data_IF_085070887552
#
_entry.id   IF_085070887552
#
_cell.length_a   1.000
_cell.length_b   1.000
_cell.length_c   1.000
_cell.angle_alpha   90.00
_cell.angle_beta   90.00
_cell.angle_gamma   90.00
#
_symmetry.space_group_name_H-M   'P 1'
#
loop_
_entity.id
_entity.type
_entity.pdbx_description
1 polymer ?
#
# COMPACT_ATOMS: atom_id res chain seq x y z
N UNK A 1 53.79 6.08 28.69
CA UNK A 1 52.88 6.00 29.62
C UNK A 1 52.59 4.57 30.33
N UNK A 2 53.26 5.27 31.78
CA UNK A 2 52.87 3.74 32.73
C UNK A 2 51.42 3.58 32.97
N UNK A 3 50.88 2.54 32.79
CA UNK A 3 49.46 2.00 32.73
C UNK A 3 49.43 2.19 34.38
N UNK A 4 48.39 3.02 35.27
CA UNK A 4 48.08 2.24 36.00
C UNK A 4 47.73 0.76 36.53
N UNK A 5 48.20 0.19 37.40
CA UNK A 5 47.65 -1.53 37.66
C UNK A 5 47.03 -1.13 39.00
N UNK A 6 45.74 -2.58 38.63
CA UNK A 6 45.26 -2.62 39.92
C UNK A 6 45.80 -3.21 40.56
N UNK A 7 45.81 -4.07 42.22
CA UNK A 7 46.35 -4.60 43.23
C UNK A 7 46.51 -5.88 42.60
N UNK A 8 45.99 -6.46 41.67
CA UNK A 8 46.34 -7.59 41.34
C UNK A 8 46.81 -7.46 39.58
N UNK A 9 47.56 -6.03 39.68
CA UNK A 9 48.15 -6.25 38.38
C UNK A 9 47.77 -6.34 36.77
N UNK A 10 45.96 -5.85 36.78
CA UNK A 10 45.16 -6.10 35.79
C UNK A 10 45.13 -4.32 35.72
N UNK A 11 45.84 -3.93 34.43
CA UNK A 11 45.32 -2.51 33.90
C UNK A 11 43.78 -1.64 34.60
N UNK A 12 43.76 -0.76 35.58
CA UNK A 12 43.21 -0.25 35.93
C UNK A 12 41.75 0.34 34.84
N UNK A 13 42.16 0.68 33.62
CA UNK A 13 40.83 0.66 32.66
C UNK A 13 40.52 -0.28 32.12
N UNK A 14 41.03 -1.64 32.40
CA UNK A 14 39.91 -2.88 31.97
C UNK A 14 38.69 -3.39 33.17
N UNK A 15 40.10 -3.33 34.02
CA UNK A 15 39.04 -3.51 35.64
C UNK A 15 37.86 -2.81 35.80
N UNK A 16 38.17 -1.33 35.34
CA UNK A 16 37.07 -0.53 35.40
C UNK A 16 35.65 -0.73 34.59
N UNK A 17 36.47 -1.04 32.89
CA UNK A 17 35.33 -1.27 32.14
C UNK A 17 34.55 -2.40 32.25
N UNK A 18 34.97 -3.40 33.27
CA UNK A 18 34.45 -4.79 33.48
C UNK A 18 33.86 -4.52 34.89
N UNK A 19 33.72 -3.21 35.66
CA UNK A 19 32.74 -3.05 36.76
C UNK A 19 31.56 -2.60 35.91
N UNK A 20 32.30 -1.56 35.18
CA UNK A 20 31.15 -0.41 34.53
C UNK A 20 30.02 -1.33 33.54
N UNK A 21 30.45 -2.36 32.97
CA UNK A 21 29.79 -2.70 31.55
C UNK A 21 28.48 -3.98 32.90
N UNK A 22 28.85 -4.13 33.49
CA UNK A 22 27.78 -4.94 35.11
C UNK A 22 26.91 -4.08 35.58
N UNK A 23 27.52 -3.27 35.77
CA UNK A 23 26.74 -1.58 36.63
C UNK A 23 25.92 -0.89 35.81
N UNK A 24 26.17 -1.02 34.42
CA UNK A 24 25.34 -0.73 33.08
C UNK A 24 24.60 -1.81 32.54
N UNK A 25 25.04 -2.91 32.70
CA UNK A 25 23.50 -3.88 32.21
C UNK A 25 22.89 -4.31 33.31
N UNK A 26 22.95 -3.84 34.58
CA UNK A 26 21.97 -3.79 35.46
C UNK A 26 21.12 -2.45 35.56
N UNK A 27 22.08 -1.61 35.47
CA UNK A 27 21.08 -0.14 35.00
C UNK A 27 19.79 -0.53 34.22
N UNK A 28 20.39 -1.10 33.03
CA UNK A 28 19.40 -1.28 31.75
C UNK A 28 18.12 -2.47 32.27
N UNK A 29 18.48 -3.58 33.15
CA UNK A 29 17.68 -4.75 33.24
C UNK A 29 16.55 -4.22 34.23
N UNK A 30 16.99 -2.98 35.09
CA UNK A 30 16.15 -2.16 35.69
C UNK A 30 14.83 -1.56 34.78
N UNK A 31 15.15 -0.98 34.02
CA UNK A 31 14.16 -0.24 33.05
C UNK A 31 14.08 -0.60 31.79
N UNK A 32 14.35 -2.06 31.32
CA UNK A 32 13.99 -2.79 30.52
C UNK A 32 12.56 -3.66 30.24
N UNK A 33 12.16 -3.67 31.92
CA UNK A 33 10.83 -4.20 31.20
C UNK A 33 9.78 -3.08 30.88
N UNK A 34 10.14 -1.97 31.44
CA UNK A 34 9.05 -0.50 30.91
C UNK A 34 9.27 -0.44 29.47
N UNK A 35 10.60 -0.72 28.86
CA UNK A 35 11.09 -0.30 27.69
C UNK A 35 10.55 -1.40 26.94
N UNK A 36 10.90 -2.58 27.19
CA UNK A 36 9.84 -3.65 26.60
C UNK A 36 8.32 -3.22 26.19
N UNK A 37 7.45 -2.76 27.74
CA UNK A 37 6.51 -2.27 27.09
C UNK A 37 5.99 -1.36 25.83
N UNK A 38 6.45 -0.19 26.46
CA UNK A 38 6.42 0.49 25.05
C UNK A 38 6.95 0.26 23.74
N UNK A 39 7.92 -0.45 23.81
CA UNK A 39 7.89 -1.17 22.20
C UNK A 39 6.85 -2.23 22.04
N UNK A 40 6.01 -3.06 22.92
CA UNK A 40 5.20 -3.69 22.73
C UNK A 40 3.86 -3.33 22.06
N UNK A 41 3.37 -1.74 22.92
CA UNK A 41 2.25 -1.32 23.24
C UNK A 41 1.88 -0.43 22.64
N UNK A 42 3.04 -0.06 21.95
CA UNK A 42 3.29 1.74 20.64
C UNK A 42 4.02 1.36 20.50
N UNK A 43 5.45 0.82 19.83
CA UNK A 43 6.30 1.04 18.78
C UNK A 43 5.91 0.06 17.48
N UNK A 44 5.17 -1.33 18.38
CA UNK A 44 4.72 -2.42 17.46
C UNK A 44 3.51 -2.04 16.81
N UNK A 45 1.92 -1.95 17.50
CA UNK A 45 1.60 -0.92 16.99
C UNK A 45 1.73 -0.01 15.66
N UNK A 46 2.36 0.64 15.81
CA UNK A 46 2.81 1.64 14.97
C UNK A 46 3.25 1.51 13.60
N UNK A 47 3.80 0.46 14.25
CA UNK A 47 4.80 -0.15 12.48
C UNK A 47 3.51 -1.06 12.19
N UNK A 48 3.06 -2.07 12.90
CA UNK A 48 1.89 -2.46 12.32
C UNK A 48 0.62 -1.60 11.36
N UNK A 49 0.84 -0.72 12.21
CA UNK A 49 -0.16 0.30 11.07
C UNK A 49 0.41 0.94 10.24
N UNK A 50 1.62 1.67 10.26
CA UNK A 50 2.34 1.91 9.29
C UNK A 50 2.65 0.86 8.24
N UNK A 51 3.17 -0.34 8.27
CA UNK A 51 2.98 -1.16 7.35
C UNK A 51 1.57 -1.64 6.66
N UNK A 52 0.50 -1.38 7.48
CA UNK A 52 -0.92 -1.38 7.31
C UNK A 52 -1.51 -0.74 5.96
N UNK A 53 -1.01 0.49 6.01
CA UNK A 53 -0.43 1.45 4.78
C UNK A 53 -0.43 1.10 3.53
N UNK A 54 0.54 0.42 3.53
CA UNK A 54 1.27 0.32 2.16
C UNK A 54 0.56 -1.04 1.73
N UNK A 55 0.77 -2.40 2.91
CA UNK A 55 0.39 -3.60 2.62
C UNK A 55 -1.66 -3.91 2.42
N UNK A 56 -2.15 -2.53 1.56
CA UNK A 56 -3.57 -2.89 2.21
C UNK A 56 -4.00 -3.41 0.18
N UNK A 57 -4.45 -4.12 -0.31
CA UNK A 57 -4.05 -4.45 -1.92
C UNK A 57 -5.37 -4.87 -2.02
N UNK A 58 -6.02 -4.02 -1.25
CA UNK A 58 -7.33 -4.36 -1.64
C UNK A 58 -7.89 -4.67 -3.03
N UNK A 59 -7.53 -4.16 -4.00
CA UNK A 59 -7.87 -4.28 -5.57
C UNK A 59 -7.13 -5.96 -5.77
N UNK A 60 -5.60 -6.18 -5.52
CA UNK A 60 -4.97 -7.45 -5.82
C UNK A 60 -6.24 -8.63 -5.25
N UNK A 61 -6.13 -8.13 -4.27
CA UNK A 61 -7.21 -9.77 -3.57
C UNK A 61 -8.92 -9.80 -3.80
N UNK A 62 -8.76 -8.72 -4.17
CA UNK A 62 -10.25 -9.13 -4.77
C UNK A 62 -10.68 -8.80 -6.61
N UNK A 63 -9.80 -8.61 -7.25
CA UNK A 63 -9.61 -8.50 -8.33
C UNK A 63 -8.39 -9.29 -9.10
N UNK A 64 -8.05 -10.90 -8.57
CA UNK A 64 -6.48 -11.29 -8.57
C UNK A 64 -6.61 -11.84 -10.35
N UNK A 65 -7.83 -12.27 -10.85
CA UNK A 65 -7.49 -12.57 -12.37
C UNK A 65 -7.02 -11.62 -12.97
N UNK A 66 -7.97 -10.14 -13.10
CA UNK A 66 -8.02 -9.43 -13.88
C UNK A 66 -6.85 -8.67 -13.61
N UNK A 67 -5.96 -8.87 -12.50
CA UNK A 67 -4.88 -7.83 -12.08
C UNK A 67 -3.39 -8.82 -12.80
N UNK A 68 -3.55 -10.05 -12.70
CA UNK A 68 -2.69 -11.18 -13.48
C UNK A 68 -2.63 -10.88 -15.25
N UNK A 69 -3.80 -10.90 -15.46
CA UNK A 69 -3.80 -10.02 -17.63
C UNK A 69 -3.54 -8.95 -17.36
N UNK A 70 -3.77 -7.87 -16.66
CA UNK A 70 -3.17 -7.05 -16.63
C UNK A 70 -1.41 -6.32 -16.50
N UNK A 71 -1.03 -7.40 -15.36
CA UNK A 71 0.49 -7.44 -15.69
C UNK A 71 1.03 -7.90 -16.99
N UNK A 72 0.47 -8.66 -17.45
CA UNK A 72 1.07 -8.94 -19.19
C UNK A 72 0.24 -7.70 -19.79
N UNK A 73 -0.13 -6.65 -19.60
CA UNK A 73 -0.94 -6.01 -20.62
C UNK A 73 -0.01 -4.91 -20.78
N UNK A 74 0.46 -4.70 -21.93
CA UNK A 74 1.34 -3.21 -22.53
C UNK A 74 0.48 -1.84 -22.00
N UNK A 75 -0.33 -1.84 -21.82
CA UNK A 75 -1.14 -0.60 -21.22
C UNK A 75 -0.82 0.31 -22.75
N UNK A 76 -1.07 0.18 -23.87
CA UNK A 76 -1.03 0.94 -25.40
C UNK A 76 -2.68 0.62 -25.47
N UNK A 77 -3.08 -0.39 -25.57
CA UNK A 77 -4.58 -0.29 -26.25
C UNK A 77 -5.63 -0.85 -25.30
N UNK A 78 -6.83 -0.77 -25.26
CA UNK A 78 -7.96 -1.84 -24.44
C UNK A 78 -7.55 -2.95 -24.09
N UNK A 79 -7.38 -3.70 -23.17
CA UNK A 79 -7.47 -5.15 -22.91
C UNK A 79 -8.26 -6.03 -23.49
N UNK A 80 -8.21 -7.42 -23.89
CA UNK A 80 -8.60 -7.97 -24.11
C UNK A 80 -10.24 -8.67 -23.66
N UNK A 81 -10.89 -9.53 -24.66
CA UNK A 81 -12.38 -9.53 -24.30
C UNK A 81 -11.98 -10.04 -22.93
N UNK A 82 -11.12 -11.32 -22.94
CA UNK A 82 -10.89 -11.90 -21.37
C UNK A 82 -11.10 -11.26 -20.10
N UNK A 83 -10.02 -9.92 -20.20
CA UNK A 83 -9.83 -9.42 -18.99
C UNK A 83 -10.88 -8.36 -18.48
N UNK A 84 -12.19 -8.13 -19.70
CA UNK A 84 -13.14 -7.12 -19.56
C UNK A 84 -14.56 -8.36 -18.76
N UNK A 85 -14.29 -9.82 -19.22
CA UNK A 85 -14.92 -10.98 -18.61
C UNK A 85 -14.48 -10.73 -16.70
N UNK A 86 -13.71 -11.22 -16.89
CA UNK A 86 -12.77 -11.43 -15.29
C UNK A 86 -12.99 -10.16 -14.23
N UNK A 87 -12.70 -8.88 -14.92
CA UNK A 87 -13.35 -7.48 -14.01
C UNK A 87 -14.32 -7.76 -13.82
N UNK A 88 -15.56 -7.92 -14.44
CA UNK A 88 -16.96 -8.09 -14.60
C UNK A 88 -17.44 -8.97 -13.54
N UNK A 89 -16.95 -10.22 -13.48
CA UNK A 89 -17.17 -11.50 -12.48
C UNK A 89 -16.23 -11.15 -10.94
N UNK A 90 -15.29 -10.10 -11.21
CA UNK A 90 -15.07 -10.20 -9.72
C UNK A 90 -15.19 -8.96 -9.10
N UNK A 91 -15.67 -8.18 -9.81
CA UNK A 91 -16.68 -7.39 -9.05
C UNK A 91 -17.99 -7.82 -8.49
N UNK A 92 -18.63 -8.70 -9.54
CA UNK A 92 -20.27 -9.43 -8.38
C UNK A 92 -19.78 -10.03 -7.11
N UNK A 93 -18.75 -10.63 -7.50
CA UNK A 93 -17.91 -11.40 -6.13
C UNK A 93 -17.38 -10.77 -5.25
N UNK A 94 -17.08 -9.95 -5.03
CA UNK A 94 -16.06 -8.35 -4.30
C UNK A 94 -17.80 -7.94 -4.19
N UNK A 95 -19.03 -7.64 -4.36
CA UNK A 95 -19.86 -7.51 -4.36
C UNK A 95 -20.87 -8.53 -2.96
N UNK A 96 -20.80 -9.40 -3.61
CA UNK A 96 -21.21 -10.40 -2.42
C UNK A 96 -20.62 -10.35 -1.16
N UNK A 97 -19.43 -10.42 -1.33
CA UNK A 97 -18.30 -9.80 -0.37
C UNK A 97 -18.05 -8.78 0.73
N UNK A 98 -19.29 -7.89 -0.11
CA UNK A 98 -19.46 -6.48 0.13
C UNK A 98 -17.89 -5.49 0.38
N UNK A 99 -17.01 -6.18 -0.02
CA UNK A 99 -15.98 -5.65 -0.42
C UNK A 99 -15.47 -4.35 -1.54
N UNK A 100 -16.89 -4.16 -2.98
CA UNK A 100 -16.92 -3.87 -3.97
C UNK A 100 -16.46 -2.03 -3.44
N UNK A 101 -17.49 -1.94 -2.57
CA UNK A 101 -17.45 -0.79 -1.75
C UNK A 101 -16.11 -0.15 -1.19
N UNK A 102 -14.43 -0.96 -1.26
CA UNK A 102 -13.70 -0.72 -0.71
C UNK A 102 -13.35 -0.26 -2.02
N UNK A 103 -13.10 -1.54 -2.50
CA UNK A 103 -12.16 -1.05 -4.48
C UNK A 103 -12.92 0.15 -5.19
N UNK A 104 -14.12 0.20 -4.99
CA UNK A 104 -14.71 1.66 -5.52
C UNK A 104 -13.57 2.58 -5.09
N UNK A 105 -14.06 2.74 -3.46
CA UNK A 105 -13.26 4.32 -2.95
C UNK A 105 -11.92 4.09 -3.14
N UNK A 106 -11.02 3.07 -3.10
CA UNK A 106 -9.22 3.35 -3.36
C UNK A 106 -9.18 3.73 -5.40
N UNK A 107 -10.24 2.92 -6.22
CA UNK A 107 -9.63 3.54 -7.30
C UNK A 107 -10.21 5.00 -7.36
N UNK A 108 -11.41 5.46 -6.69
CA UNK A 108 -11.34 6.80 -6.80
C UNK A 108 -10.63 8.14 -6.55
N UNK A 109 -9.51 7.48 -5.20
CA UNK A 109 -8.65 8.05 -4.61
C UNK A 109 -7.74 8.44 -5.94
N UNK A 110 -7.57 8.02 -6.73
CA UNK A 110 -6.61 7.78 -7.41
C UNK A 110 -6.91 8.95 -9.35
N UNK A 111 -8.48 8.21 -9.85
CA UNK A 111 -9.16 8.32 -10.70
C UNK A 111 -10.40 9.36 -10.03
N UNK A 112 -10.80 10.35 -10.30
CA UNK A 112 -12.32 10.93 -10.01
C UNK A 112 -13.55 10.60 -10.67
N UNK A 113 -14.90 9.62 -10.00
CA UNK A 113 -15.45 9.60 -10.76
C UNK A 113 -15.61 7.87 -10.95
N UNK A 114 -14.17 7.26 -10.43
CA UNK A 114 -14.40 5.60 -10.49
C UNK A 114 -15.25 4.74 -10.06
N UNK A 115 -15.58 5.32 -8.60
CA UNK A 115 -16.64 5.14 -7.25
C UNK A 115 -17.83 4.91 -7.76
N UNK A 116 -18.68 5.74 -8.75
CA UNK A 116 -19.61 5.71 -9.76
C UNK A 116 -19.69 4.76 -10.36
N UNK A 117 -18.44 4.99 -11.26
CA UNK A 117 -18.53 3.70 -12.43
C UNK A 117 -18.63 2.27 -11.87
N UNK A 118 -17.92 2.00 -11.16
CA UNK A 118 -18.06 0.54 -9.93
C UNK A 118 -18.95 0.26 -10.29
N UNK A 119 -19.88 1.17 -8.86
CA UNK A 119 -20.88 1.28 -8.69
C UNK A 119 -22.02 0.89 -9.69
N UNK A 120 -22.22 1.73 -10.69
CA UNK A 120 -22.99 1.45 -11.82
C UNK A 120 -22.64 0.52 -12.73
N UNK A 121 -21.26 -0.34 -12.51
CA UNK A 121 -21.01 -1.31 -13.79
C UNK A 121 -21.49 -2.46 -12.51
N UNK A 122 -21.51 -3.25 -11.47
CA UNK A 122 -22.07 -4.03 -10.53
C UNK A 122 -23.62 -4.21 -10.64
N UNK A 123 -24.10 -2.84 -10.74
CA UNK A 123 -25.16 -2.90 -10.41
C UNK A 123 -26.06 -3.80 -11.83
N UNK A 124 -25.22 -3.15 -13.66
CA UNK A 124 -26.06 -3.77 -14.33
C UNK A 124 -25.01 -4.82 -15.01
N UNK A 125 -24.13 -5.23 -14.46
CA UNK A 125 -23.57 -6.31 -14.72
C UNK A 125 -24.58 -7.95 -14.10
N UNK A 126 -25.04 -7.25 -12.91
CA UNK A 126 -26.10 -8.59 -12.05
C UNK A 126 -27.35 -8.52 -12.98
N UNK A 127 -27.34 -7.70 -14.08
CA UNK A 127 -28.50 -7.94 -14.60
C UNK A 127 -28.74 -8.39 -16.20
N UNK A 128 -27.65 -8.43 -16.44
CA UNK A 128 -26.37 -8.43 -17.90
C UNK A 128 -26.65 -10.66 -17.90
N UNK A 129 -27.33 -10.61 -19.47
CA UNK A 129 -27.58 -12.18 -19.58
C UNK A 129 -26.21 -12.24 -21.12
N UNK A 130 -25.45 -11.39 -21.41
CA UNK A 130 -24.88 -11.84 -22.88
C UNK A 130 -23.22 -12.44 -22.28
N UNK A 131 -22.97 -12.73 -23.35
CA UNK A 131 -21.36 -12.96 -22.97
C UNK A 131 -20.28 -11.73 -23.71
N UNK A 132 -20.41 -10.80 -24.84
CA UNK A 132 -19.87 -9.75 -24.51
C UNK A 132 -19.59 -8.25 -23.76
N UNK A 133 -18.74 -8.79 -22.74
CA UNK A 133 -18.55 -8.34 -21.45
C UNK A 133 -17.91 -6.99 -22.09
N UNK A 134 -16.54 -6.59 -22.47
CA UNK A 134 -16.28 -5.66 -23.54
C UNK A 134 -16.96 -4.77 -23.77
N UNK A 135 -17.88 -4.44 -24.97
CA UNK A 135 -19.41 -3.96 -25.44
C UNK A 135 -20.18 -3.76 -24.32
N UNK A 136 -20.58 -4.79 -23.31
CA UNK A 136 -21.44 -4.28 -22.37
C UNK A 136 -21.07 -3.45 -21.66
N UNK A 137 -19.58 -3.62 -20.63
CA UNK A 137 -18.66 -2.51 -19.87
C UNK A 137 -18.84 -0.92 -20.22
N UNK A 138 -18.42 -1.19 -21.74
CA UNK A 138 -17.93 0.27 -22.48
C UNK A 138 -19.58 1.08 -22.89
N UNK A 139 -20.90 0.28 -22.46
CA UNK A 139 -22.13 0.62 -22.49
C UNK A 139 -22.45 0.80 -21.86
N UNK A 140 -21.98 0.40 -20.37
CA UNK A 140 -22.66 0.40 -18.77
C UNK A 140 -21.88 2.13 -18.51
N UNK A 141 -20.80 2.02 -19.10
CA UNK A 141 -19.87 3.37 -18.57
C UNK A 141 -18.75 3.48 -19.77
N UNK A 142 -18.52 4.60 -20.37
CA UNK A 142 -17.75 4.83 -21.48
C UNK A 142 -16.47 4.67 -21.24
N UNK A 143 -16.27 4.81 -19.79
CA UNK A 143 -15.00 5.01 -19.19
C UNK A 143 -14.13 3.62 -19.18
N UNK A 144 -15.22 2.68 -19.29
CA UNK A 144 -14.35 1.09 -19.49
C UNK A 144 -13.67 1.22 -20.85
N UNK A 145 -14.39 2.06 -22.14
CA UNK A 145 -13.51 2.51 -23.08
C UNK A 145 -11.80 3.00 -23.68
N UNK A 146 -11.43 3.66 -21.61
CA UNK A 146 -10.71 4.56 -21.97
C UNK A 146 -9.22 3.59 -21.13
N UNK A 147 -8.23 3.44 -22.23
CA UNK A 147 -6.75 2.95 -21.54
C UNK A 147 -6.53 3.54 -19.78
N UNK A 148 -6.87 5.11 -19.72
CA UNK A 148 -6.08 5.34 -18.24
C UNK A 148 -6.90 4.61 -17.24
N UNK A 149 -8.35 4.18 -17.48
CA UNK A 149 -9.12 3.66 -16.39
C UNK A 149 -8.28 2.05 -16.30
N UNK A 150 -8.32 1.04 -16.91
CA UNK A 150 -7.23 0.11 -16.94
C UNK A 150 -5.77 0.27 -16.46
N UNK A 151 -5.09 1.55 -16.91
CA UNK A 151 -3.99 1.41 -16.44
C UNK A 151 -3.79 2.02 -14.70
N UNK A 152 -4.71 2.43 -14.46
CA UNK A 152 -5.29 2.83 -12.85
C UNK A 152 -5.29 1.28 -12.46
N UNK A 153 -6.43 0.57 -12.33
CA UNK A 153 -6.54 -0.49 -11.93
C UNK A 153 -5.39 -1.72 -11.87
N UNK A 154 -4.42 -1.63 -13.14
CA UNK A 154 -3.21 -2.11 -13.20
C UNK A 154 -2.08 -1.95 -11.80
N UNK A 155 -1.99 -0.59 -11.59
CA UNK A 155 -1.52 0.42 -10.80
C UNK A 155 -1.84 -0.16 -9.16
N UNK A 156 -3.19 0.11 -9.09
CA UNK A 156 -2.84 -0.24 -7.39
C UNK A 156 -3.59 -1.47 -7.49
N UNK A 157 -3.71 -2.25 -8.45
CA UNK A 157 -3.75 -3.84 -8.52
C UNK A 157 -2.46 -4.33 -7.91
N UNK A 158 -1.19 -3.90 -7.94
CA UNK A 158 0.31 -4.31 -7.67
C UNK A 158 0.23 -4.63 -6.10
N UNK A 159 0.39 -5.61 -5.89
CA UNK A 159 0.31 -6.03 -4.30
C UNK A 159 1.29 -5.23 -3.43
N UNK A 160 2.24 -5.23 -4.13
CA UNK A 160 3.15 -4.12 -3.21
C UNK A 160 3.73 -2.47 -4.24
N UNK A 161 3.28 -2.10 -3.88
CA UNK A 161 3.78 -0.37 -4.15
C UNK A 161 4.47 0.75 -3.43
N UNK A 162 5.58 1.25 -3.90
CA UNK A 162 6.03 2.06 -3.34
C UNK A 162 5.37 4.00 -3.29
N UNK A 163 4.18 3.70 -3.81
CA UNK A 163 3.08 4.53 -4.47
C UNK A 163 2.68 5.54 -3.11
N UNK A 164 2.48 5.11 -1.67
CA UNK A 164 2.86 5.20 -0.59
C UNK A 164 3.25 6.25 0.27
N UNK A 165 4.70 6.10 -0.39
CA UNK A 165 6.31 6.56 0.02
C UNK A 165 6.12 8.10 -0.73
N UNK A 166 5.64 8.06 -1.89
CA UNK A 166 5.40 9.24 -3.15
C UNK A 166 4.61 9.96 -2.38
N UNK A 167 3.14 9.37 -1.87
CA UNK A 167 2.56 10.80 -1.32
C UNK A 167 3.05 11.48 -0.44
N UNK A 168 4.17 10.74 0.79
CA UNK A 168 4.17 11.28 1.97
C UNK A 168 5.49 12.53 2.15
N UNK A 169 5.74 12.41 0.39
CA UNK A 169 6.76 13.36 -0.25
C UNK A 169 5.84 14.18 -0.91
N UNK A 170 4.62 14.47 -0.97
CA UNK A 170 3.88 15.45 -1.67
C UNK A 170 3.60 14.71 -3.21
N UNK A 171 4.05 13.72 -3.60
CA UNK A 171 4.66 12.85 -4.78
C UNK A 171 3.52 12.10 -5.33
N UNK A 172 3.34 12.20 -6.52
CA UNK A 172 2.39 11.23 -6.82
C UNK A 172 2.70 10.45 -8.12
N UNK A 173 2.29 9.57 -8.53
CA UNK A 173 2.77 8.69 -10.50
C UNK A 173 1.43 9.29 -11.50
N UNK A 174 1.84 10.16 -12.35
CA UNK A 174 0.97 11.21 -13.61
C UNK A 174 0.31 10.23 -14.40
N UNK A 175 -0.31 10.22 -15.15
CA UNK A 175 -1.13 9.12 -16.04
C UNK A 175 -0.10 8.45 -17.51
N UNK A 176 1.01 9.23 -17.31
CA UNK A 176 2.12 8.53 -18.22
C UNK A 176 3.06 8.01 -17.42
N UNK A 177 2.71 7.78 -16.20
CA UNK A 177 3.89 7.17 -15.83
C UNK A 177 4.92 7.80 -14.81
N UNK A 178 4.87 8.94 -15.05
CA UNK A 178 6.75 10.00 -14.83
C UNK A 178 5.32 10.18 -13.10
N UNK A 179 7.18 10.44 -12.34
CA UNK A 179 7.07 10.73 -10.88
C UNK A 179 6.24 12.06 -10.87
N UNK A 180 5.85 12.90 -10.68
CA UNK A 180 5.33 14.74 -10.38
C UNK A 180 4.76 14.64 -9.16
N UNK A 181 4.54 16.29 -8.78
CA UNK A 181 4.11 16.80 -7.63
C UNK A 181 2.49 16.61 -7.95
N UNK A 182 2.16 16.43 -6.70
CA UNK A 182 0.59 16.11 -6.30
C UNK A 182 -0.15 18.17 -6.84
N UNK A 183 -1.03 17.73 -6.69
CA UNK A 183 -1.36 19.16 -6.76
C UNK A 183 -1.80 20.17 -5.93
N UNK A 184 -1.45 21.32 -5.68
CA UNK A 184 -1.58 22.47 -4.88
C UNK A 184 -2.46 22.40 -3.73
N UNK A 185 -3.37 21.91 -3.84
CA UNK A 185 -4.48 21.67 -2.56
C UNK A 185 -4.28 19.97 -2.13
N UNK A 186 -3.39 19.15 -2.54
CA UNK A 186 -2.94 18.31 -1.61
C UNK A 186 -1.69 18.28 -1.22
N UNK A 187 -0.69 18.75 -1.61
CA UNK A 187 0.77 19.28 -0.94
C UNK A 187 1.27 19.62 0.47
N UNK A 188 0.47 18.50 1.44
CA UNK A 188 0.38 19.31 2.84
C UNK A 188 1.36 18.37 3.20
N UNK A 189 1.83 17.52 2.99
CA UNK A 189 3.22 16.64 3.84
C UNK A 189 4.16 17.25 3.96
N UNK A 190 4.95 17.95 2.71
CA UNK A 190 6.84 18.66 2.81
C UNK A 190 6.79 19.79 3.30
N UNK A 191 5.25 20.69 3.78
CA UNK A 191 5.37 22.00 4.26
C UNK A 191 5.33 21.79 5.79
N UNK A 192 4.88 20.94 6.42
CA UNK A 192 4.51 20.58 8.31
C UNK A 192 5.65 20.24 8.67
N UNK A 193 6.44 19.35 8.11
CA UNK A 193 7.76 18.46 8.77
C UNK A 193 9.03 19.30 8.15
#
# INVERSE_FOLDING_TARGET
MTSILTVDGIPLKDSLRKAERGRRAKAFLLVAPLLLFVLISFVFPIFEMLFRSVDNPVVANNLPLTIEKLEKWDGTNLPDQETFSLVAKELLIARENSKVGKIAARLNFELGGMRSMINKTVRKVRKYKGNDYKKALIQFDKRWGKVVTWKVIKRIGQRYTGIQYLAALDLKVNADNTIGLQSEDRRIYVKIF
#
